data_IF_752605603701
#
_entry.id   IF_752605603701
#
_cell.length_a   1.000
_cell.length_b   1.000
_cell.length_c   1.000
_cell.angle_alpha   90.00
_cell.angle_beta   90.00
_cell.angle_gamma   90.00
#
_symmetry.space_group_name_H-M   'P 1'
#
loop_
_entity.id
_entity.type
_entity.pdbx_description
1 polymer ?
#
# COMPACT_ATOMS: atom_id res chain seq x y z
N UNK A 1 59.45 -3.21 18.46
CA UNK A 1 57.98 -2.14 18.30
C UNK A 1 58.19 -2.87 16.49
N UNK A 2 57.14 -4.31 16.54
CA UNK A 2 57.09 -5.21 15.28
C UNK A 2 55.63 -4.71 15.09
N UNK A 3 55.08 -4.00 13.66
CA UNK A 3 53.75 -3.63 13.27
C UNK A 3 53.58 -4.67 12.85
N UNK A 4 52.17 -5.57 13.18
CA UNK A 4 51.38 -6.42 12.62
C UNK A 4 50.92 -5.78 11.55
N UNK A 5 51.16 -6.08 10.57
CA UNK A 5 49.91 -6.28 9.24
C UNK A 5 49.03 -6.93 9.07
N UNK A 6 47.57 -6.61 9.38
CA UNK A 6 46.70 -6.93 9.75
C UNK A 6 46.06 -7.48 8.20
N UNK A 7 46.00 -8.98 7.38
CA UNK A 7 45.53 -9.38 6.38
C UNK A 7 44.25 -8.96 6.56
N UNK A 8 43.26 -8.20 6.60
CA UNK A 8 42.10 -8.46 6.46
C UNK A 8 41.96 -9.24 4.68
N UNK A 9 41.44 -10.46 5.30
CA UNK A 9 41.08 -11.42 4.53
C UNK A 9 39.37 -10.93 4.21
N UNK A 10 39.08 -10.25 3.82
CA UNK A 10 37.38 -9.95 2.82
C UNK A 10 36.90 -11.86 2.43
N UNK A 11 36.61 -12.30 3.11
CA UNK A 11 35.71 -13.29 3.06
C UNK A 11 34.88 -13.12 1.97
N UNK A 12 35.11 -13.40 0.45
CA UNK A 12 34.67 -13.66 -0.68
C UNK A 12 33.18 -14.85 -0.01
N UNK A 13 32.65 -13.96 0.46
CA UNK A 13 30.98 -14.97 -0.16
C UNK A 13 31.10 -15.81 -1.26
N UNK A 14 30.82 -16.85 -1.58
CA UNK A 14 31.33 -17.62 -2.69
C UNK A 14 29.81 -17.33 -3.58
N UNK A 15 29.07 -16.49 -3.76
CA UNK A 15 28.22 -16.31 -5.23
C UNK A 15 28.11 -17.71 -6.38
N UNK A 16 27.95 -18.82 -5.43
CA UNK A 16 27.99 -20.24 -6.65
C UNK A 16 26.67 -19.71 -7.46
N UNK A 17 26.94 -19.51 -8.57
CA UNK A 17 26.30 -19.97 -9.98
C UNK A 17 24.93 -19.58 -10.08
N UNK A 18 24.32 -18.76 -9.62
CA UNK A 18 22.84 -18.37 -9.39
C UNK A 18 23.06 -17.57 -10.82
N UNK A 19 22.09 -18.06 -11.61
CA UNK A 19 21.79 -17.53 -13.28
C UNK A 19 21.17 -16.15 -12.47
N UNK A 20 20.91 -15.56 -13.50
CA UNK A 20 20.39 -13.42 -12.93
C UNK A 20 19.22 -14.02 -12.68
N UNK A 21 18.24 -14.77 -13.43
CA UNK A 21 16.92 -15.16 -13.43
C UNK A 21 16.60 -15.92 -11.86
N UNK A 22 17.52 -16.35 -11.16
CA UNK A 22 17.53 -17.15 -10.01
C UNK A 22 17.31 -16.01 -9.29
N UNK A 23 18.08 -15.14 -9.03
CA UNK A 23 17.81 -13.55 -7.91
C UNK A 23 16.60 -12.88 -8.22
N UNK A 24 16.09 -12.95 -9.34
CA UNK A 24 14.96 -12.58 -9.84
C UNK A 24 13.91 -13.54 -8.97
N UNK A 25 13.51 -14.51 -9.36
CA UNK A 25 12.45 -15.62 -8.19
C UNK A 25 13.12 -14.96 -6.85
N UNK A 26 14.16 -14.89 -6.39
CA UNK A 26 14.05 -14.50 -4.57
C UNK A 26 14.06 -13.03 -4.48
N UNK A 27 13.57 -11.95 -5.45
CA UNK A 27 13.23 -11.02 -5.46
C UNK A 27 12.13 -10.73 -5.26
N UNK A 28 11.22 -12.05 -6.24
CA UNK A 28 9.61 -11.95 -6.16
C UNK A 28 9.24 -12.83 -5.17
N UNK A 29 9.78 -13.51 -4.31
CA UNK A 29 9.75 -13.82 -2.99
C UNK A 29 9.62 -12.78 -1.85
N UNK A 30 10.48 -12.19 -2.02
CA UNK A 30 10.96 -11.15 -0.48
C UNK A 30 9.66 -10.03 -0.90
N UNK A 31 9.60 -9.69 -2.32
CA UNK A 31 8.46 -8.69 -2.23
C UNK A 31 6.92 -9.75 -1.86
N UNK A 32 6.51 -10.71 -2.14
CA UNK A 32 5.54 -11.16 -1.92
C UNK A 32 5.41 -11.47 -0.26
N UNK A 33 6.53 -11.10 0.17
CA UNK A 33 6.47 -11.59 2.07
C UNK A 33 6.06 -10.02 2.52
N UNK A 34 7.15 -8.81 1.97
CA UNK A 34 6.73 -7.22 1.93
C UNK A 34 5.08 -7.30 1.64
N UNK A 35 4.60 -7.23 0.84
CA UNK A 35 3.27 -6.58 0.60
C UNK A 35 2.29 -7.99 1.39
N UNK A 36 2.67 -9.24 1.75
CA UNK A 36 1.79 -9.69 3.33
C UNK A 36 1.79 -9.34 4.60
N UNK A 37 3.00 -8.37 4.56
CA UNK A 37 3.30 -7.14 5.98
C UNK A 37 2.46 -6.05 5.62
N UNK A 38 2.13 -5.85 4.27
CA UNK A 38 1.42 -4.62 4.44
C UNK A 38 2.54 -3.08 3.90
N UNK A 39 3.71 -3.81 3.50
CA UNK A 39 4.74 -2.86 2.95
C UNK A 39 4.44 -3.02 1.16
N UNK A 40 4.28 -2.13 0.61
CA UNK A 40 3.80 -1.98 -0.91
C UNK A 40 4.78 -1.03 -1.88
N UNK A 41 5.79 -0.64 -0.75
CA UNK A 41 6.63 0.68 -1.57
C UNK A 41 7.89 -0.25 -2.26
N UNK A 42 8.08 -1.11 -1.78
CA UNK A 42 9.04 -1.88 -2.66
C UNK A 42 8.89 -2.78 -3.67
N UNK A 43 9.67 -2.39 -5.45
CA UNK A 43 9.51 -2.45 -6.33
C UNK A 43 10.86 -3.47 -6.90
N UNK A 44 10.62 -4.75 -7.41
CA UNK A 44 11.55 -5.92 -8.00
C UNK A 44 12.13 -4.50 -9.64
N UNK A 45 13.12 -5.13 -9.56
CA UNK A 45 14.17 -4.44 -10.27
C UNK A 45 14.97 -5.61 -10.81
N UNK A 46 14.53 -6.82 -12.06
CA UNK A 46 15.55 -7.36 -12.54
C UNK A 46 16.84 -7.28 -14.05
N UNK A 47 17.89 -6.62 -13.47
CA UNK A 47 19.25 -6.46 -14.16
C UNK A 47 18.63 -7.23 -15.55
N UNK A 48 18.78 -8.66 -15.87
CA UNK A 48 18.69 -9.10 -16.85
C UNK A 48 16.99 -9.35 -17.60
N UNK A 49 16.79 -8.45 -18.56
CA UNK A 49 15.20 -8.52 -19.69
C UNK A 49 15.20 -9.37 -20.25
N UNK A 50 16.72 -10.01 -20.29
CA UNK A 50 16.29 -11.77 -21.16
C UNK A 50 15.80 -13.14 -19.97
N UNK A 51 15.28 -12.54 -19.11
CA UNK A 51 15.16 -13.69 -17.98
C UNK A 51 13.27 -13.68 -18.48
N UNK A 52 12.88 -15.08 -19.13
CA UNK A 52 11.51 -15.35 -18.85
C UNK A 52 10.33 -14.79 -18.07
N UNK A 53 11.09 -14.41 -17.41
CA UNK A 53 9.85 -13.96 -15.71
C UNK A 53 9.57 -12.99 -16.02
N UNK A 54 9.64 -11.90 -16.91
CA UNK A 54 9.45 -10.43 -17.30
C UNK A 54 8.52 -10.01 -16.74
N UNK A 55 7.49 -11.30 -17.18
CA UNK A 55 5.54 -10.85 -16.94
C UNK A 55 5.60 -11.12 -15.19
N UNK A 56 6.16 -12.14 -14.79
CA UNK A 56 5.56 -12.62 -13.18
C UNK A 56 6.15 -11.09 -12.50
N UNK A 57 7.51 -10.84 -12.74
CA UNK A 57 8.02 -9.26 -12.48
C UNK A 57 7.25 -8.36 -12.63
N UNK A 58 6.74 -7.77 -13.36
CA UNK A 58 5.66 -6.95 -13.88
C UNK A 58 4.96 -7.29 -13.79
N UNK A 59 3.80 -8.37 -13.50
CA UNK A 59 2.43 -8.65 -12.52
C UNK A 59 2.93 -8.01 -11.12
N UNK A 60 3.99 -8.27 -10.72
CA UNK A 60 4.38 -8.26 -9.19
C UNK A 60 4.22 -6.97 -8.61
N UNK A 61 4.97 -6.31 -9.89
CA UNK A 61 5.16 -5.18 -9.29
C UNK A 61 3.64 -4.21 -9.66
N UNK A 62 2.84 -4.33 -10.76
CA UNK A 62 1.60 -3.77 -10.83
C UNK A 62 0.83 -4.09 -9.29
N UNK A 63 1.14 -5.87 -8.90
CA UNK A 63 0.36 -5.93 -7.82
C UNK A 63 0.29 -5.11 -6.60
N UNK A 64 1.51 -5.00 -6.34
CA UNK A 64 2.43 -3.81 -5.59
C UNK A 64 1.59 -2.81 -5.24
N UNK A 65 2.00 -1.73 -6.85
CA UNK A 65 1.43 -0.54 -6.93
C UNK A 65 -0.26 -0.50 -6.82
N UNK A 66 -0.72 -1.28 -7.24
CA UNK A 66 -2.42 -1.47 -7.07
C UNK A 66 -2.83 -1.03 -5.64
N UNK A 67 -2.23 -1.84 -4.72
CA UNK A 67 -2.39 -2.27 -3.10
C UNK A 67 -1.76 -0.48 -2.57
N UNK A 68 -0.87 -0.11 -3.42
CA UNK A 68 -0.20 1.17 -2.90
C UNK A 68 -1.16 2.23 -3.25
N UNK A 69 -1.59 2.02 -4.19
CA UNK A 69 -2.13 3.95 -4.22
C UNK A 69 -3.88 2.98 -3.99
N UNK A 70 -4.82 2.22 -3.84
CA UNK A 70 -5.77 1.79 -3.13
C UNK A 70 -5.65 1.75 -1.78
N UNK A 71 -4.39 1.51 -0.95
CA UNK A 71 -4.27 1.85 0.48
C UNK A 71 -4.22 3.58 0.73
N UNK A 72 -3.11 4.16 0.07
CA UNK A 72 -3.02 5.60 0.19
C UNK A 72 -4.60 6.35 0.22
N UNK A 73 -5.15 6.21 -1.13
CA UNK A 73 -7.07 6.60 -1.32
C UNK A 73 -7.83 6.08 0.02
N UNK A 74 -7.75 5.08 1.06
CA UNK A 74 -8.76 4.68 1.45
C UNK A 74 -8.21 5.38 3.06
N UNK A 75 -6.79 5.53 2.91
CA UNK A 75 -6.45 6.54 4.09
C UNK A 75 -6.16 7.60 4.28
N UNK A 76 -6.74 8.44 2.97
CA UNK A 76 -7.13 10.25 2.35
C UNK A 76 -8.12 10.30 3.29
N UNK A 77 -9.24 9.43 2.56
CA UNK A 77 -10.62 9.08 3.24
C UNK A 77 -10.95 9.33 4.20
N UNK A 78 -10.50 8.07 5.45
CA UNK A 78 -10.21 8.01 6.65
C UNK A 78 -9.87 8.97 7.62
N UNK A 79 -8.52 9.62 7.31
CA UNK A 79 -8.35 10.87 7.59
C UNK A 79 -9.06 12.05 7.44
N UNK A 80 -9.60 12.64 6.35
CA UNK A 80 -10.81 13.28 6.59
C UNK A 80 -11.91 13.50 7.49
N UNK A 81 -12.69 11.65 7.49
CA UNK A 81 -14.05 11.47 8.42
C UNK A 81 -13.57 11.83 9.72
N UNK A 82 -12.14 11.30 9.83
CA UNK A 82 -11.76 11.51 11.49
C UNK A 82 -11.57 13.31 11.84
N UNK A 83 -11.39 13.77 10.94
CA UNK A 83 -11.10 15.62 11.12
C UNK A 83 -12.34 16.27 10.70
N UNK A 84 -13.28 15.24 10.77
CA UNK A 84 -14.65 15.94 10.27
C UNK A 84 -15.12 16.42 9.30
N UNK A 85 -13.91 16.65 8.03
CA UNK A 85 -14.09 17.45 7.10
C UNK A 85 -14.88 16.53 6.24
N UNK A 86 -15.92 16.88 5.88
CA UNK A 86 -17.02 16.01 4.95
C UNK A 86 -17.43 16.39 3.21
N UNK A 87 -17.16 15.63 2.47
CA UNK A 87 -17.37 15.67 1.48
C UNK A 87 -15.85 15.29 0.21
N UNK A 88 -15.05 14.40 0.85
CA UNK A 88 -14.06 14.21 0.08
C UNK A 88 -14.33 12.77 -0.11
N UNK A 89 -14.20 12.18 -1.15
CA UNK A 89 -14.84 10.85 -1.43
C UNK A 89 -13.45 10.13 -2.27
N UNK A 90 -13.52 8.43 -1.85
CA UNK A 90 -12.52 7.95 -2.32
C UNK A 90 -12.59 8.13 -4.28
N UNK A 91 -11.57 8.34 -4.79
CA UNK A 91 -11.76 8.19 -6.27
C UNK A 91 -11.68 6.82 -6.60
N UNK A 92 -12.54 6.60 -7.37
CA UNK A 92 -12.36 5.15 -8.27
C UNK A 92 -11.38 5.32 -8.76
N UNK A 93 -9.97 4.56 -8.55
CA UNK A 93 -8.80 4.20 -9.37
C UNK A 93 -9.30 2.95 -10.95
N UNK A 94 -8.64 3.28 -11.77
CA UNK A 94 -9.16 3.02 -13.09
C UNK A 94 -9.32 1.38 -12.99
N UNK A 95 -9.75 0.69 -12.38
CA UNK A 95 -9.56 -0.29 -12.07
C UNK A 95 -10.77 -1.41 -11.90
N UNK A 96 -11.38 -2.37 -12.92
CA UNK A 96 -12.77 -3.26 -12.36
C UNK A 96 -12.38 -4.35 -11.34
N UNK A 97 -13.53 -4.15 -10.41
CA UNK A 97 -13.25 -5.40 -9.61
C UNK A 97 -13.68 -5.14 -8.07
N UNK A 98 -13.76 -5.57 -7.10
CA UNK A 98 -13.92 -5.59 -6.14
C UNK A 98 -13.80 -4.05 -4.94
N UNK A 99 -12.82 -4.02 -5.46
CA UNK A 99 -11.69 -2.14 -5.29
C UNK A 99 -12.93 -1.08 -5.27
N UNK A 100 -13.62 -1.18 -6.54
CA UNK A 100 -14.52 -0.43 -6.93
C UNK A 100 -15.52 -0.40 -6.01
N UNK A 101 -16.00 -1.76 -5.68
CA UNK A 101 -17.48 -2.04 -4.98
C UNK A 101 -16.87 -1.50 -3.04
N UNK A 102 -15.39 -1.84 -2.76
CA UNK A 102 -14.98 -1.15 -1.83
C UNK A 102 -14.86 0.22 -1.67
N UNK A 103 -14.36 0.92 -2.23
CA UNK A 103 -14.48 2.81 -2.26
C UNK A 103 -15.89 3.09 -2.95
N UNK A 104 -16.95 2.39 -3.37
CA UNK A 104 -18.22 2.31 -3.05
C UNK A 104 -18.91 2.77 -1.82
N UNK A 105 -18.14 1.32 -0.80
CA UNK A 105 -18.67 0.77 0.49
C UNK A 105 -18.70 1.75 1.14
N UNK A 106 -17.08 2.47 1.00
CA UNK A 106 -17.00 3.85 2.16
C UNK A 106 -16.92 4.99 1.83
N UNK A 107 -17.29 5.37 0.53
CA UNK A 107 -18.10 6.39 0.11
C UNK A 107 -19.63 6.73 1.41
N UNK A 108 -19.98 5.46 0.55
CA UNK A 108 -21.73 5.26 1.56
C UNK A 108 -21.96 5.50 2.81
N UNK A 109 -20.83 4.56 3.59
CA UNK A 109 -20.12 4.81 5.07
C UNK A 109 -20.36 6.20 5.22
N UNK A 110 -19.22 6.78 4.78
CA UNK A 110 -18.72 8.52 5.10
C UNK A 110 -20.37 8.82 4.85
N UNK A 111 -21.22 9.17 4.16
CA UNK A 111 -22.28 9.94 3.64
C UNK A 111 -23.02 9.48 4.99
N UNK A 112 -23.32 8.30 5.28
CA UNK A 112 -24.47 8.06 6.09
C UNK A 112 -23.92 9.01 7.55
N UNK A 113 -23.03 8.37 7.77
CA UNK A 113 -22.14 8.62 9.32
C UNK A 113 -22.38 10.33 9.32
N UNK A 114 -21.87 10.70 8.31
CA UNK A 114 -22.19 12.52 8.06
C UNK A 114 -23.26 12.75 8.59
N UNK A 115 -24.52 12.24 7.71
CA UNK A 115 -25.91 12.92 7.65
C UNK A 115 -26.50 12.51 9.71
N UNK A 116 -26.01 11.21 9.61
CA UNK A 116 -26.43 10.72 11.57
C UNK A 116 -26.01 11.82 12.25
N UNK A 117 -24.94 12.53 12.08
CA UNK A 117 -23.80 13.80 12.81
C UNK A 117 -24.93 14.72 12.86
N UNK A 118 -24.83 15.12 11.55
CA UNK A 118 -26.15 16.73 11.38
C UNK A 118 -27.40 16.07 12.08
N UNK A 119 -27.87 15.42 11.88
CA UNK A 119 -29.03 14.86 12.58
C UNK A 119 -29.40 15.25 14.01
N UNK A 120 -28.12 14.73 14.31
CA UNK A 120 -27.85 14.74 16.17
C UNK A 120 -27.38 16.43 16.58
N UNK A 121 -26.64 17.08 15.75
CA UNK A 121 -26.49 18.04 15.55
C UNK A 121 -28.09 19.28 15.46
N UNK A 122 -29.30 18.99 14.71
CA UNK A 122 -30.35 19.66 14.60
C UNK A 122 -31.08 19.72 15.92
N UNK A 123 -30.87 18.05 16.00
CA UNK A 123 -32.17 17.52 17.61
C UNK A 123 -31.42 18.20 18.91
N UNK A 124 -30.01 18.43 19.11
CA UNK A 124 -29.21 19.60 19.84
C UNK A 124 -29.50 20.68 19.81
N UNK A 125 -29.44 21.50 18.77
CA UNK A 125 -30.10 22.41 18.85
C UNK A 125 -31.69 22.99 18.83
N UNK A 126 -32.29 22.16 18.52
CA UNK A 126 -34.11 22.27 19.02
C UNK A 126 -34.00 22.22 20.35
N UNK A 127 -33.47 20.98 20.71
CA UNK A 127 -33.18 20.74 22.69
C UNK A 127 -32.77 22.70 23.09
N UNK A 128 -31.58 23.07 22.69
CA UNK A 128 -30.82 23.76 22.89
C UNK A 128 -31.93 25.20 23.04
N UNK A 129 -32.60 25.53 21.94
CA UNK A 129 -34.11 26.56 21.87
C UNK A 129 -35.18 26.13 22.87
N UNK A 130 -35.15 24.84 23.53
CA UNK A 130 -36.39 24.66 24.21
C UNK A 130 -37.27 24.01 23.39
N UNK A 131 -37.34 23.48 21.92
CA UNK A 131 -37.97 22.75 21.28
C UNK A 131 -38.02 21.35 20.85
N UNK A 132 -38.80 21.06 22.41
CA UNK A 132 -38.70 19.18 23.22
C UNK A 132 -39.85 18.54 22.81
#
# INVERSE_FOLDING_TARGET
MITATNANTSAAVGAAGSSPCSECVQNCALIAAAVAKGDFARKISCPNRACHLTALVTSMNHMATTLSDYTEQVMDVMNLVVKGRLGVQAKHSRDQGIWTEVASLLNRMTAEHSEQVRDIAIVCTAVAHGDL
#
